data_IF_246062829144
#
_entry.id   IF_246062829144
#
_cell.length_a   1.000
_cell.length_b   1.000
_cell.length_c   1.000
_cell.angle_alpha   90.00
_cell.angle_beta   90.00
_cell.angle_gamma   90.00
#
_symmetry.space_group_name_H-M   'P 1'
#
loop_
_entity.id
_entity.type
_entity.pdbx_description
1 polymer ?
#
# COMPACT_ATOMS: atom_id res chain seq x y z
N UNK A 1 18.75 -0.01 2.72
CA UNK A 1 17.42 0.78 3.19
C UNK A 1 16.70 0.29 3.37
N UNK A 2 15.93 0.63 4.49
CA UNK A 2 14.78 -0.26 5.25
C UNK A 2 13.52 -0.03 4.50
N UNK A 3 12.80 -1.54 4.72
CA UNK A 3 11.40 -1.87 3.99
C UNK A 3 10.43 -0.32 3.88
N UNK A 4 10.82 0.16 5.30
CA UNK A 4 9.47 1.41 5.73
C UNK A 4 9.96 2.51 4.74
N UNK A 5 11.12 2.99 4.59
CA UNK A 5 11.97 4.02 3.86
C UNK A 5 11.20 3.79 2.63
N UNK A 6 11.44 2.37 1.74
CA UNK A 6 11.27 2.45 0.86
C UNK A 6 9.96 2.47 0.30
N UNK A 7 9.14 2.39 1.39
CA UNK A 7 7.48 2.44 1.38
C UNK A 7 7.08 3.96 1.31
N UNK A 8 7.79 4.43 2.26
CA UNK A 8 7.50 6.08 2.43
C UNK A 8 8.29 6.74 1.26
N UNK A 9 9.17 6.20 0.99
CA UNK A 9 9.80 6.88 -0.75
C UNK A 9 9.06 6.90 -2.09
N UNK A 10 8.32 5.64 -1.92
CA UNK A 10 7.30 5.04 -3.05
C UNK A 10 5.79 6.25 -3.04
N UNK A 11 5.88 6.29 -2.13
CA UNK A 11 4.30 7.48 -1.65
C UNK A 11 4.87 8.58 -2.23
N UNK A 12 5.70 9.31 -1.82
CA UNK A 12 6.30 10.65 -1.79
C UNK A 12 6.63 10.79 -3.64
N UNK A 13 7.15 9.83 -3.99
CA UNK A 13 7.40 9.63 -5.46
C UNK A 13 6.76 9.17 -6.27
N UNK A 14 5.32 8.42 -5.64
CA UNK A 14 4.53 7.86 -6.04
C UNK A 14 4.43 6.87 -7.36
N UNK A 15 5.64 6.08 -6.66
CA UNK A 15 6.28 5.26 -7.85
C UNK A 15 5.27 3.65 -7.02
N UNK A 16 5.48 2.58 -7.97
CA UNK A 16 4.91 1.14 -7.98
C UNK A 16 6.23 0.34 -6.96
N UNK A 17 5.96 -0.27 -6.21
CA UNK A 17 6.61 -1.09 -4.78
C UNK A 17 6.29 -2.69 -6.12
N UNK A 18 7.32 -3.36 -5.74
CA UNK A 18 7.17 -5.21 -6.18
C UNK A 18 7.05 -5.70 -4.61
N UNK A 19 6.69 -6.75 -3.88
CA UNK A 19 6.54 -6.50 -2.69
C UNK A 19 6.72 -8.47 -2.44
N UNK A 20 7.19 -8.87 -1.60
CA UNK A 20 7.18 -9.91 -1.00
C UNK A 20 6.88 -10.26 0.21
N UNK A 21 5.45 -10.84 1.00
CA UNK A 21 5.08 -11.02 1.87
C UNK A 21 5.12 -12.57 1.83
N UNK A 22 4.01 -12.97 3.56
CA UNK A 22 3.70 -14.24 3.79
C UNK A 22 2.26 -13.99 4.07
N UNK A 23 1.60 -14.48 2.88
CA UNK A 23 0.31 -14.70 2.82
C UNK A 23 -0.21 -15.57 3.49
N UNK A 24 -1.02 -15.71 4.15
CA UNK A 24 -1.71 -16.67 5.42
C UNK A 24 -2.47 -17.89 4.47
N UNK A 25 -2.59 -17.94 3.45
CA UNK A 25 -2.86 -18.97 2.21
C UNK A 25 -1.87 -20.21 1.71
N UNK A 26 -0.95 -18.82 1.22
CA UNK A 26 -0.48 -19.37 -0.10
C UNK A 26 1.18 -19.38 0.36
N UNK A 27 1.81 -19.09 1.45
CA UNK A 27 3.15 -18.71 1.76
C UNK A 27 3.48 -17.71 1.08
N UNK A 28 4.75 -17.55 1.19
CA UNK A 28 5.59 -16.50 0.36
C UNK A 28 5.09 -15.95 -0.97
N UNK A 29 4.51 -14.69 -0.94
CA UNK A 29 3.75 -14.62 -2.72
C UNK A 29 4.29 -12.81 -3.06
N UNK A 30 4.62 -12.67 -4.17
CA UNK A 30 5.28 -11.30 -4.75
C UNK A 30 4.48 -10.84 -5.72
N UNK A 31 4.13 -9.77 -5.12
CA UNK A 31 2.89 -8.56 -6.08
C UNK A 31 3.38 -7.40 -6.27
N UNK A 32 2.63 -6.57 -7.26
CA UNK A 32 3.09 -5.69 -7.81
C UNK A 32 1.60 -4.88 -7.07
N UNK A 33 2.85 -3.77 -6.45
CA UNK A 33 1.38 -3.09 -5.32
C UNK A 33 1.55 -1.70 -5.66
N UNK A 34 0.73 -0.71 -5.46
CA UNK A 34 0.94 0.99 -4.96
C UNK A 34 0.79 0.86 -3.65
N UNK A 35 1.60 1.69 -2.86
CA UNK A 35 1.59 2.11 -1.37
C UNK A 35 0.55 3.11 -0.98
N UNK A 36 -0.27 2.78 -0.56
CA UNK A 36 -1.51 3.39 0.11
C UNK A 36 -1.47 4.19 1.15
N UNK A 37 -0.83 3.40 2.38
CA UNK A 37 -0.81 4.06 4.01
C UNK A 37 0.09 3.30 4.90
N UNK A 38 0.19 3.81 5.95
CA UNK A 38 0.92 3.27 6.89
C UNK A 38 -0.10 3.57 8.45
N UNK A 39 -0.61 2.56 8.87
CA UNK A 39 -1.44 2.66 10.08
C UNK A 39 -2.64 1.79 10.49
N UNK A 40 -3.56 1.75 11.60
CA UNK A 40 -4.18 1.00 11.79
C UNK A 40 -5.27 1.82 10.92
N UNK A 41 -5.62 0.20 10.61
CA UNK A 41 -7.18 -0.18 9.93
C UNK A 41 -8.19 0.49 10.45
N UNK A 42 -9.30 1.29 9.93
CA UNK A 42 -10.21 2.21 10.68
C UNK A 42 -11.41 1.07 10.66
N UNK A 43 -11.24 0.40 10.34
CA UNK A 43 -12.43 -0.69 10.24
C UNK A 43 -12.22 -2.54 11.06
N UNK A 44 -10.82 -2.34 10.98
CA UNK A 44 -10.66 -3.52 11.92
C UNK A 44 -10.56 -3.13 13.60
N UNK A 45 -10.64 -4.29 14.16
CA UNK A 45 -10.80 -4.13 15.79
C UNK A 45 -9.19 -4.11 16.04
N UNK A 46 -8.28 -4.97 15.41
CA UNK A 46 -7.40 -5.01 15.75
C UNK A 46 -6.19 -3.76 15.01
N UNK A 47 -6.04 -2.82 15.65
CA UNK A 47 -5.32 -1.33 15.83
C UNK A 47 -4.11 -1.36 15.67
N UNK A 48 -3.39 -2.42 15.55
CA UNK A 48 -1.76 -2.49 15.33
C UNK A 48 -1.92 -1.95 13.66
N UNK A 49 -0.91 -1.57 13.66
CA UNK A 49 0.04 -0.42 12.45
C UNK A 49 0.46 -1.57 11.28
N UNK A 50 -0.04 -1.46 9.93
CA UNK A 50 -0.10 -2.03 8.86
C UNK A 50 0.23 -1.11 7.85
N UNK A 51 1.05 -2.06 6.61
CA UNK A 51 1.26 -1.81 5.32
C UNK A 51 -0.01 -1.38 4.51
N UNK A 52 -0.65 -0.50 4.29
CA UNK A 52 -1.72 -0.47 3.17
C UNK A 52 -1.29 -0.48 1.75
N UNK A 53 -1.78 -1.62 0.78
CA UNK A 53 -1.69 -1.47 -0.38
C UNK A 53 -3.04 -1.49 -1.22
N UNK A 54 -2.84 -1.14 -2.90
CA UNK A 54 -3.50 -1.88 -3.96
C UNK A 54 -2.51 -2.87 -4.33
N UNK A 55 -2.95 -4.68 -4.70
CA UNK A 55 -2.61 -5.04 -5.30
C UNK A 55 -2.75 -4.87 -7.13
N UNK A 56 -2.43 -5.01 -7.53
CA UNK A 56 -2.46 -5.07 -9.37
C UNK A 56 -2.49 -6.20 -10.10
N UNK A 57 -1.88 -7.28 -9.13
CA UNK A 57 -1.63 -8.68 -10.08
C UNK A 57 -2.82 -9.37 -9.55
N UNK A 58 -3.77 -8.90 -8.69
CA UNK A 58 -5.07 -10.00 -8.35
C UNK A 58 -5.88 -10.12 -9.07
N UNK A 59 -6.17 -11.06 -9.45
CA UNK A 59 -7.06 -11.41 -10.48
C UNK A 59 -8.29 -11.47 -10.22
N UNK A 60 -8.90 -11.55 -9.20
CA UNK A 60 -10.51 -10.99 -8.64
C UNK A 60 -10.66 -10.65 -7.11
N UNK A 61 -11.09 -9.90 -6.82
CA UNK A 61 -11.74 -9.33 -5.52
C UNK A 61 -11.29 -7.89 -5.25
N UNK A 62 -10.92 -7.88 -3.70
CA UNK A 62 -10.59 -6.34 -3.07
C UNK A 62 -9.38 -6.26 -3.77
N UNK A 63 -8.62 -4.86 -4.41
CA UNK A 63 -7.20 -5.00 -4.39
C UNK A 63 -6.62 -4.73 -3.35
N UNK A 64 -7.30 -4.14 -2.16
CA UNK A 64 -7.02 -3.33 -1.22
C UNK A 64 -6.16 -4.48 -0.10
N UNK A 65 -4.76 -4.72 -0.12
CA UNK A 65 -4.13 -5.95 0.23
C UNK A 65 -3.35 -4.93 1.33
N UNK A 66 -3.34 -5.59 2.73
CA UNK A 66 -3.22 -4.62 4.42
C UNK A 66 -2.56 -5.89 5.22
N UNK A 67 -1.04 -5.47 5.19
CA UNK A 67 -0.35 -6.65 5.92
C UNK A 67 0.55 -6.20 7.34
N UNK A 68 0.88 -6.64 7.93
CA UNK A 68 1.39 -6.83 9.22
C UNK A 68 2.88 -6.13 9.34
N UNK A 69 3.68 -5.33 9.07
CA UNK A 69 5.22 -5.28 8.91
C UNK A 69 6.18 -6.64 8.83
N UNK A 70 5.77 -7.26 10.13
CA UNK A 70 6.59 -8.78 10.07
C UNK A 70 6.17 -9.96 9.00
N UNK A 71 5.03 -9.38 8.09
CA UNK A 71 4.43 -10.14 7.00
C UNK A 71 5.34 -9.84 5.81
N UNK A 72 5.93 -9.05 5.63
CA UNK A 72 6.39 -7.73 4.26
C UNK A 72 8.43 -8.30 4.49
N UNK A 73 8.29 -9.49 3.68
CA UNK A 73 9.82 -9.57 3.82
C UNK A 73 10.46 -8.97 2.67
N UNK A 74 10.39 -8.27 1.75
CA UNK A 74 11.01 -7.77 0.57
C UNK A 74 10.41 -6.30 0.40
N UNK A 75 10.70 -5.56 -0.33
CA UNK A 75 10.05 -4.35 -0.93
C UNK A 75 11.14 -3.91 -1.85
N UNK A 76 10.92 -3.66 -3.60
CA UNK A 76 11.78 -2.99 -3.80
C UNK A 76 11.00 -2.15 -5.10
N UNK A 77 11.26 -0.95 -5.28
CA UNK A 77 11.58 0.72 -5.68
C UNK A 77 11.26 -0.08 -7.64
N UNK A 78 10.02 -0.02 -8.34
CA UNK A 78 9.97 0.19 -9.55
C UNK A 78 10.04 1.47 -10.90
N UNK A 79 10.19 1.42 -11.28
CA UNK A 79 10.89 2.48 -12.44
C UNK A 79 9.10 3.19 -12.64
N UNK A 80 7.78 2.01 -12.68
CA UNK A 80 6.90 2.62 -12.92
C UNK A 80 6.57 3.71 -12.11
N UNK A 81 5.56 4.39 -12.53
CA UNK A 81 4.76 5.17 -11.68
C UNK A 81 3.10 5.61 -11.65
N UNK A 82 2.28 5.80 -10.97
CA UNK A 82 1.25 5.72 -10.79
C UNK A 82 0.55 7.11 -10.33
N UNK A 83 -0.28 7.21 -11.05
CA UNK A 83 -1.42 8.55 -10.72
C UNK A 83 -2.42 7.72 -9.80
N UNK A 84 -2.41 8.99 -8.25
CA UNK A 84 -3.40 9.01 -7.29
C UNK A 84 -4.74 8.93 -7.52
N UNK A 85 -5.25 9.69 -8.50
CA UNK A 85 -6.56 10.18 -9.05
C UNK A 85 -6.81 8.68 -9.37
N UNK A 86 -6.57 7.91 -10.04
CA UNK A 86 -6.81 6.72 -11.02
C UNK A 86 -7.20 5.56 -9.86
N UNK A 87 -6.74 5.57 -8.36
CA UNK A 87 -6.77 4.67 -7.46
C UNK A 87 -7.64 5.16 -5.95
N UNK A 88 -7.58 6.90 -6.21
CA UNK A 88 -8.31 7.51 -4.83
C UNK A 88 -9.28 8.27 -4.86
N UNK A 89 -10.22 7.43 -5.48
CA UNK A 89 -11.69 7.89 -6.56
C UNK A 89 -13.10 8.22 -5.42
N UNK A 90 -12.65 7.68 -4.33
CA UNK A 90 -14.06 7.92 -3.19
C UNK A 90 -13.83 10.10 -3.15
N UNK A 91 -15.18 10.04 -2.54
CA UNK A 91 -15.11 11.58 -2.47
C UNK A 91 -15.14 12.12 -1.27
N UNK A 92 -14.45 13.38 -1.14
CA UNK A 92 -13.68 14.39 0.21
C UNK A 92 -12.25 13.93 0.74
N UNK A 93 -12.03 14.57 1.20
CA UNK A 93 -10.48 14.16 1.97
C UNK A 93 -10.10 13.08 2.63
N UNK A 94 -9.58 12.53 2.48
CA UNK A 94 -8.94 11.52 3.01
C UNK A 94 -7.86 11.71 4.27
N UNK A 95 -8.01 10.89 5.45
CA UNK A 95 -7.26 11.78 6.30
C UNK A 95 -6.21 10.55 5.75
N UNK A 96 -4.90 10.31 5.43
CA UNK A 96 -3.80 9.76 5.61
C UNK A 96 -2.99 9.93 6.89
N UNK A 97 -2.63 8.47 7.22
CA UNK A 97 -1.65 8.73 8.60
C UNK A 97 -0.41 9.60 8.41
N UNK A 98 0.04 8.58 6.91
CA UNK A 98 1.27 9.59 6.41
C UNK A 98 0.87 10.76 5.79
N UNK A 99 0.99 12.10 5.70
CA UNK A 99 0.63 13.16 5.47
C UNK A 99 0.96 13.34 3.77
N UNK A 100 0.03 13.46 2.76
CA UNK A 100 -0.26 14.00 1.39
C UNK A 100 -0.88 14.47 0.56
N UNK A 101 -1.84 14.64 -0.42
CA UNK A 101 -2.24 15.69 -1.28
C UNK A 101 -3.49 14.53 -2.08
N UNK A 102 -3.48 13.32 -1.69
CA UNK A 102 -3.86 12.30 -2.45
C UNK A 102 -5.34 12.30 -2.55
N UNK A 103 -6.62 12.62 -3.05
CA UNK A 103 -7.60 12.27 -3.30
C UNK A 103 -8.62 14.10 -2.91
N UNK A 104 -7.36 14.63 -2.86
CA UNK A 104 -8.20 16.18 -2.98
C UNK A 104 -8.90 16.40 -4.26
N UNK A 105 -10.49 16.26 -4.47
CA UNK A 105 -10.92 16.60 -5.28
C UNK A 105 -10.81 18.56 -4.75
N UNK A 106 -10.12 19.37 -5.30
CA UNK A 106 -10.49 20.61 -5.27
C UNK A 106 -11.83 21.14 -5.61
#
# INVERSE_FOLDING_TARGET
MEKHELFLKAIQEKKILQIRFKSFEKGPISRKCIPFDFGPSRRSKDQSDKYHFYDLDSPEGSHVLSILPEQLLEAELLEESFTPESYVTWPGPYEWFIKRDWGSKS
#
